data_IF_557434374792
#
_entry.id   IF_557434374792
#
_cell.length_a   1.000
_cell.length_b   1.000
_cell.length_c   1.000
_cell.angle_alpha   90.00
_cell.angle_beta   90.00
_cell.angle_gamma   90.00
#
_symmetry.space_group_name_H-M   'P 1'
#
loop_
_entity.id
_entity.type
_entity.pdbx_description
1 polymer ?
#
# COMPACT_ATOMS: atom_id res chain seq x y z
N UNK A 1 -23.94 15.56 -7.19
CA UNK A 1 -22.97 15.42 -5.58
C UNK A 1 -21.82 15.50 -6.60
N UNK A 2 -21.10 16.21 -6.17
CA UNK A 2 -19.12 16.15 -6.70
C UNK A 2 -18.47 15.41 -5.73
N UNK A 3 -17.83 14.15 -5.77
CA UNK A 3 -16.89 14.14 -5.25
C UNK A 3 -15.72 14.65 -5.17
N UNK A 4 -15.33 15.44 -4.16
CA UNK A 4 -14.05 16.23 -3.79
C UNK A 4 -13.42 15.30 -3.34
N UNK A 5 -12.42 15.16 -4.09
CA UNK A 5 -11.40 13.82 -3.51
C UNK A 5 -10.47 14.93 -2.71
N UNK A 6 -10.91 14.44 -1.49
CA UNK A 6 -9.61 15.02 -0.14
C UNK A 6 -9.54 13.79 0.55
N UNK A 7 -8.31 13.27 0.07
CA UNK A 7 -7.37 12.18 0.70
C UNK A 7 -5.64 12.37 0.51
N UNK A 8 -5.22 13.54 0.30
CA UNK A 8 -3.72 13.35 0.69
C UNK A 8 -3.14 12.81 1.86
N UNK A 9 -2.05 11.86 1.60
CA UNK A 9 -1.63 11.22 2.37
C UNK A 9 -1.01 9.53 2.27
N UNK A 10 -1.67 9.04 1.45
CA UNK A 10 -0.93 7.52 1.17
C UNK A 10 0.70 7.61 0.24
N UNK A 11 1.44 7.22 0.91
CA UNK A 11 2.64 7.40 0.46
C UNK A 11 2.75 6.70 -0.73
N UNK A 12 2.58 5.78 -1.14
CA UNK A 12 2.08 5.29 -2.16
C UNK A 12 1.27 5.92 -3.88
N UNK A 13 0.36 6.37 -3.67
CA UNK A 13 -0.04 7.28 -4.53
C UNK A 13 0.95 8.61 -4.70
N UNK A 14 1.62 8.70 -3.73
CA UNK A 14 2.37 9.88 -4.03
C UNK A 14 4.23 9.66 -4.85
N UNK A 15 4.38 8.03 -4.84
CA UNK A 15 5.48 7.60 -5.85
C UNK A 15 5.26 7.83 -6.97
N UNK A 16 3.69 7.49 -7.75
CA UNK A 16 3.01 7.38 -9.08
C UNK A 16 3.50 5.81 -9.18
N UNK A 17 4.09 4.96 -8.37
CA UNK A 17 4.71 3.64 -8.74
C UNK A 17 3.55 2.65 -8.66
N UNK A 18 2.35 2.94 -7.83
CA UNK A 18 1.21 1.90 -7.37
C UNK A 18 0.26 2.29 -8.40
N UNK A 19 -0.42 1.44 -9.16
CA UNK A 19 -1.69 1.93 -10.11
C UNK A 19 -2.70 0.68 -9.77
N UNK A 20 -4.15 1.38 -9.77
CA UNK A 20 -5.31 0.41 -9.57
C UNK A 20 -5.07 -0.95 -10.02
N UNK A 21 -5.06 -2.05 -9.26
CA UNK A 21 -5.25 -3.51 -10.02
C UNK A 21 -3.83 -3.74 -9.61
N UNK A 22 -2.68 -3.02 -8.95
CA UNK A 22 -1.70 -3.63 -8.57
C UNK A 22 -1.83 -4.28 -7.41
N UNK A 23 -1.13 -5.47 -7.08
CA UNK A 23 -1.22 -6.30 -5.87
C UNK A 23 0.27 -6.23 -4.97
N UNK A 24 -0.33 -5.91 -3.81
CA UNK A 24 1.52 -5.81 -2.78
C UNK A 24 1.30 -7.59 -1.98
N UNK A 25 2.13 -7.50 -2.54
CA UNK A 25 2.83 -9.13 -1.92
C UNK A 25 3.68 -9.18 -0.47
N UNK A 26 3.91 -8.07 -0.79
CA UNK A 26 5.27 -8.62 0.72
C UNK A 26 5.28 -6.57 1.30
N UNK A 27 5.29 -6.18 2.59
CA UNK A 27 5.77 -5.24 3.04
C UNK A 27 6.75 -5.55 4.10
N UNK A 28 8.03 -4.81 3.80
CA UNK A 28 8.95 -5.08 4.68
C UNK A 28 10.09 -6.45 4.74
N UNK A 29 9.64 -7.23 4.08
CA UNK A 29 9.73 -8.83 4.03
C UNK A 29 8.75 -9.47 4.32
N UNK A 30 7.46 -8.77 4.86
CA UNK A 30 6.54 -9.41 5.24
C UNK A 30 5.77 -10.01 3.98
N UNK A 31 4.95 -11.27 4.11
CA UNK A 31 3.81 -11.65 3.01
C UNK A 31 2.92 -11.08 3.80
N UNK A 32 1.76 -10.31 2.81
CA UNK A 32 0.66 -9.93 3.21
C UNK A 32 -0.34 -10.02 2.04
N UNK A 33 -0.40 -11.36 1.38
CA UNK A 33 -1.16 -12.04 0.55
C UNK A 33 -1.77 -12.52 1.30
N UNK A 34 -2.02 -13.16 2.32
CA UNK A 34 -2.87 -13.60 3.12
C UNK A 34 -3.74 -12.91 4.03
N UNK A 35 -3.08 -11.45 4.10
CA UNK A 35 -3.35 -10.94 5.62
C UNK A 35 -4.95 -9.90 5.12
N UNK A 36 -5.79 -9.90 5.91
CA UNK A 36 -6.90 -9.14 6.04
C UNK A 36 -6.21 -7.80 5.87
N UNK A 37 -7.42 -6.64 5.77
CA UNK A 37 -7.00 -5.15 5.34
C UNK A 37 -6.51 -4.97 6.71
N UNK A 38 -7.20 -5.42 7.77
CA UNK A 38 -6.87 -4.88 9.38
C UNK A 38 -5.34 -5.27 9.53
N UNK A 39 -5.36 -6.42 9.18
CA UNK A 39 -3.78 -7.17 9.08
C UNK A 39 -2.73 -6.48 8.96
N UNK A 40 -2.90 -6.19 7.61
CA UNK A 40 -1.93 -5.20 6.92
C UNK A 40 -1.74 -3.99 7.62
N UNK A 41 -2.24 -3.08 7.91
CA UNK A 41 -2.92 -1.99 8.15
C UNK A 41 -2.29 -2.19 9.91
N UNK A 42 -2.54 -2.95 10.69
CA UNK A 42 -1.82 -3.20 11.65
C UNK A 42 -0.39 -3.05 11.79
N UNK A 43 0.14 -3.71 10.68
CA UNK A 43 1.73 -4.46 10.57
C UNK A 43 2.46 -3.07 9.88
N UNK A 44 1.35 -2.08 9.11
CA UNK A 44 2.00 -1.04 8.62
C UNK A 44 2.49 -0.17 9.54
N UNK A 45 1.20 0.50 10.65
CA UNK A 45 1.08 0.90 11.91
C UNK A 45 1.92 0.77 13.11
N UNK A 46 2.54 -0.91 13.01
CA UNK A 46 3.73 -1.18 14.30
C UNK A 46 5.17 -0.85 13.75
N UNK A 47 4.89 -0.84 12.75
CA UNK A 47 6.58 0.00 11.82
C UNK A 47 7.01 1.05 12.78
N UNK A 48 8.42 1.22 12.78
CA UNK A 48 9.27 2.82 12.98
C UNK A 48 9.15 3.34 12.02
N UNK A 49 9.08 4.67 12.30
CA UNK A 49 9.36 5.95 10.71
C UNK A 49 10.40 5.83 10.07
N UNK A 50 9.77 6.05 8.70
CA UNK A 50 11.10 5.36 7.99
C UNK A 50 10.42 5.32 6.73
N UNK A 51 11.16 4.67 5.96
CA UNK A 51 11.46 3.90 4.22
C UNK A 51 10.54 2.68 4.25
N UNK A 52 9.50 2.65 3.33
CA UNK A 52 8.91 1.10 3.49
C UNK A 52 9.28 0.42 2.04
N UNK A 53 9.52 -0.79 2.51
CA UNK A 53 9.72 -1.87 0.74
C UNK A 53 8.89 -2.56 0.69
N UNK A 54 8.12 -2.45 -0.41
CA UNK A 54 6.98 -2.82 -0.61
C UNK A 54 7.70 -3.97 -1.78
N UNK A 55 7.06 -5.52 -2.07
CA UNK A 55 7.05 -5.88 -3.27
C UNK A 55 5.68 -5.90 -3.59
N UNK A 56 5.62 -5.43 -5.30
CA UNK A 56 4.52 -5.13 -5.35
C UNK A 56 4.14 -6.17 -7.25
N UNK A 57 3.12 -7.15 -7.26
CA UNK A 57 2.62 -7.21 -8.55
C UNK A 57 1.93 -6.53 -9.63
N UNK A 58 2.85 -5.96 -10.40
CA UNK A 58 2.25 -4.50 -11.09
C UNK A 58 1.19 -5.71 -12.13
N UNK A 59 0.47 -5.48 -12.51
CA UNK A 59 -0.65 -5.99 -13.25
C UNK A 59 -0.93 -4.53 -14.69
N UNK A 60 0.18 -4.98 -15.30
CA UNK A 60 0.48 -3.40 -16.55
C UNK A 60 -0.92 -4.36 -17.67
N UNK A 61 -1.91 -3.36 -17.25
CA UNK A 61 -2.55 -3.73 -18.60
C UNK A 61 -2.03 -2.47 -19.58
#
# INVERSE_FOLDING_TARGET
>A
MQMHTHAGGGSAARSGRVKVGDQVLAIDGIDVTGMSYLEATKTLRSRPQGPITMIIRSRLL
#
